data_IF_965954589835
#
_entry.id   IF_965954589835
#
_cell.length_a   1.000
_cell.length_b   1.000
_cell.length_c   1.000
_cell.angle_alpha   90.00
_cell.angle_beta   90.00
_cell.angle_gamma   90.00
#
_symmetry.space_group_name_H-M   'P 1'
#
loop_
_entity.id
_entity.type
_entity.pdbx_description
1 polymer ?
#
# COMPACT_ATOMS: atom_id res chain seq x y z
N UNK A 1 -1.28 -16.67 11.39
CA UNK A 1 -1.57 -15.48 10.52
C UNK A 1 -1.22 -15.64 9.45
N UNK A 2 -1.63 -16.17 7.86
CA UNK A 2 -1.58 -16.40 6.49
C UNK A 2 -1.42 -15.10 5.97
N UNK A 3 -1.06 -15.06 5.00
CA UNK A 3 -0.55 -13.85 4.10
C UNK A 3 -0.98 -14.37 2.91
N UNK A 4 -1.91 -15.59 2.60
CA UNK A 4 -2.08 -16.02 0.82
C UNK A 4 -2.88 -15.22 0.46
N UNK A 5 -3.91 -14.79 1.07
CA UNK A 5 -4.88 -13.39 0.61
C UNK A 5 -3.81 -12.29 -0.05
N UNK A 6 -3.34 -11.73 0.68
CA UNK A 6 -2.22 -10.43 -0.03
C UNK A 6 -1.59 -11.25 -1.31
N UNK A 7 -1.09 -12.36 -0.92
CA UNK A 7 -0.28 -12.87 -2.09
C UNK A 7 -1.65 -13.32 -3.46
N UNK A 8 -2.18 -13.62 -3.50
CA UNK A 8 -3.66 -13.89 -4.20
C UNK A 8 -3.37 -12.41 -4.88
N UNK A 9 -4.02 -11.44 -4.27
CA UNK A 9 -4.35 -10.53 -4.66
C UNK A 9 -3.22 -9.54 -5.30
N UNK A 10 -2.05 -9.75 -4.88
CA UNK A 10 -0.99 -8.87 -5.33
C UNK A 10 -0.47 -9.96 -7.11
N UNK A 11 -0.60 -11.56 -6.69
CA UNK A 11 -0.70 -12.18 -7.94
C UNK A 11 -1.75 -11.10 -9.35
N UNK A 12 -2.88 -10.99 -8.85
CA UNK A 12 -4.05 -10.66 -9.46
C UNK A 12 -3.27 -9.60 -10.25
N UNK A 13 -2.75 -8.12 -9.14
CA UNK A 13 -2.58 -6.89 -9.80
C UNK A 13 -1.50 -6.83 -10.92
N UNK A 14 -0.58 -7.84 -10.44
CA UNK A 14 0.79 -8.27 -11.29
C UNK A 14 0.57 -8.55 -13.03
N UNK A 15 -0.84 -9.49 -12.87
CA UNK A 15 -1.60 -10.04 -14.32
C UNK A 15 -2.13 -9.13 -14.40
N UNK A 16 -3.18 -8.07 -14.02
CA UNK A 16 -3.95 -6.69 -14.74
C UNK A 16 -2.76 -5.73 -15.06
N UNK A 17 -1.22 -5.92 -14.56
CA UNK A 17 -0.17 -4.97 -14.65
C UNK A 17 0.38 -5.00 -15.70
N UNK A 18 0.59 -6.40 -16.44
CA UNK A 18 1.75 -7.33 -16.83
C UNK A 18 2.67 -6.05 -17.21
N UNK A 19 2.27 -5.02 -18.13
CA UNK A 19 2.77 -3.77 -19.28
C UNK A 19 3.47 -3.00 -18.05
N UNK A 20 3.22 -2.96 -16.78
CA UNK A 20 4.08 -1.92 -15.91
C UNK A 20 3.77 -2.60 -14.27
N UNK A 21 4.26 -3.34 -14.19
CA UNK A 21 3.76 -4.11 -12.68
C UNK A 21 4.55 -3.34 -11.63
N UNK A 22 5.30 -2.53 -11.72
CA UNK A 22 5.77 -1.27 -10.76
C UNK A 22 4.43 -0.93 -10.18
N UNK A 23 3.32 -0.87 -10.85
CA UNK A 23 1.84 -0.34 -10.11
C UNK A 23 2.07 -1.42 -8.96
N UNK A 24 1.93 -2.32 -9.11
CA UNK A 24 1.49 -3.08 -7.78
C UNK A 24 3.33 -2.96 -6.13
N UNK A 25 3.36 -2.41 -6.58
CA UNK A 25 4.58 -1.82 -5.58
C UNK A 25 4.45 -1.80 -4.03
N UNK A 26 3.21 -0.88 -4.04
CA UNK A 26 2.58 -0.94 -2.52
C UNK A 26 1.83 -2.45 -2.12
N UNK A 27 1.43 -2.69 -2.80
CA UNK A 27 1.07 -4.71 -2.53
C UNK A 27 1.67 -5.53 -2.17
N UNK A 28 3.07 -5.19 -2.81
CA UNK A 28 4.25 -6.22 -2.67
C UNK A 28 4.75 -5.61 -1.12
N UNK A 29 4.53 -4.67 -1.26
CA UNK A 29 4.99 -3.65 0.48
C UNK A 29 3.84 -4.08 1.69
N UNK A 30 2.56 -4.68 1.14
CA UNK A 30 1.81 -4.98 2.32
C UNK A 30 2.26 -6.43 2.30
N UNK A 31 2.63 -7.39 1.37
CA UNK A 31 3.00 -8.86 1.36
C UNK A 31 4.09 -8.71 2.80
N UNK A 32 5.23 -8.03 2.23
CA UNK A 32 6.01 -7.45 3.12
C UNK A 32 5.68 -6.99 4.37
N UNK A 33 4.60 -6.60 4.42
CA UNK A 33 4.67 -5.78 5.81
C UNK A 33 4.01 -7.17 7.06
N UNK A 34 3.35 -8.17 6.33
CA UNK A 34 2.66 -9.37 6.68
C UNK A 34 3.73 -10.55 6.91
N UNK A 35 4.73 -10.51 5.70
CA UNK A 35 5.14 -11.58 5.99
C UNK A 35 6.60 -11.38 7.05
N UNK A 36 6.44 -9.99 7.70
CA UNK A 36 7.57 -9.49 8.84
C UNK A 36 8.94 -9.39 7.79
N UNK A 37 9.02 -8.87 6.79
CA UNK A 37 10.44 -8.80 5.96
C UNK A 37 10.32 -7.31 6.25
N UNK A 38 9.54 -6.39 6.13
CA UNK A 38 9.68 -4.66 6.71
C UNK A 38 8.71 -4.61 7.85
N UNK A 39 8.72 -3.69 8.30
CA UNK A 39 8.14 -2.94 9.17
C UNK A 39 7.21 -1.69 8.94
N UNK A 40 6.02 -1.07 9.74
CA UNK A 40 5.22 0.08 9.08
C UNK A 40 6.53 1.29 9.47
N UNK A 41 6.94 1.68 10.71
CA UNK A 41 7.95 2.37 11.35
C UNK A 41 9.19 2.72 10.44
N UNK A 42 9.72 1.28 10.21
CA UNK A 42 11.09 1.52 9.32
C UNK A 42 10.63 2.04 7.81
N UNK A 43 9.33 1.67 7.55
CA UNK A 43 8.97 2.21 5.65
C UNK A 43 8.72 3.73 5.77
N UNK A 44 7.67 3.87 6.94
CA UNK A 44 7.39 5.60 7.09
C UNK A 44 8.68 6.03 7.34
N UNK A 45 9.59 5.89 7.99
CA UNK A 45 11.14 6.32 8.09
C UNK A 45 12.04 6.35 7.02
N UNK A 46 11.83 5.79 5.93
CA UNK A 46 12.16 5.59 4.99
C UNK A 46 11.90 6.62 3.93
N UNK A 47 10.33 6.47 4.07
CA UNK A 47 9.59 7.37 3.20
C UNK A 47 9.80 8.82 3.72
N UNK A 48 9.68 9.25 5.02
CA UNK A 48 9.86 10.64 5.48
C UNK A 48 11.12 11.18 4.97
N UNK A 49 12.57 10.50 5.25
CA UNK A 49 13.96 10.87 4.66
C UNK A 49 13.89 11.11 3.46
N UNK A 50 13.45 9.99 2.54
CA UNK A 50 13.69 10.65 1.29
C UNK A 50 12.07 11.72 0.77
N UNK A 51 11.31 12.37 1.33
CA UNK A 51 10.71 13.21 0.92
C UNK A 51 11.23 14.75 2.11
N UNK A 52 12.28 14.55 2.79
CA UNK A 52 13.11 15.35 3.05
C UNK A 52 14.11 15.50 2.73
N UNK A 53 14.47 14.65 1.94
CA UNK A 53 15.78 14.85 0.60
C UNK A 53 15.06 15.57 -0.73
N UNK A 54 13.88 14.80 -1.47
CA UNK A 54 13.11 15.44 -2.18
C UNK A 54 11.58 15.27 -1.90
N UNK A 55 11.26 17.02 -1.93
CA UNK A 55 9.59 16.90 -1.36
C UNK A 55 8.78 16.87 -2.63
N UNK A 56 7.84 16.01 -2.52
CA UNK A 56 6.94 15.82 -3.45
C UNK A 56 5.54 16.12 -2.87
N UNK A 57 4.69 17.02 -3.66
CA UNK A 57 3.54 17.23 -3.79
C UNK A 57 2.63 16.64 -4.46
N UNK A 58 1.49 15.95 -3.55
CA UNK A 58 0.25 15.22 -4.66
C UNK A 58 -0.38 16.51 -5.69
N UNK A 59 -0.49 16.33 -6.79
CA UNK A 59 -1.14 16.52 -7.81
C UNK A 59 -2.40 16.03 -8.33
N UNK A 60 -3.03 14.70 -7.29
CA UNK A 60 -4.00 14.52 -7.51
C UNK A 60 -4.75 14.14 -6.38
N UNK A 61 -5.98 13.76 -6.08
CA UNK A 61 -6.91 13.34 -4.95
C UNK A 61 -6.53 12.17 -4.73
N UNK A 62 -6.26 11.86 -3.11
CA UNK A 62 -6.28 10.69 -2.49
C UNK A 62 -6.75 9.46 -3.10
N UNK A 63 -8.26 9.57 -3.85
CA UNK A 63 -8.22 8.40 -4.74
C UNK A 63 -7.65 7.84 -5.70
N UNK A 64 -7.11 8.91 -6.16
CA UNK A 64 -6.40 8.83 -7.63
C UNK A 64 -4.46 8.29 -7.64
N UNK A 65 -4.13 8.52 -6.24
CA UNK A 65 -2.89 8.52 -6.18
C UNK A 65 -2.29 7.21 -6.24
N UNK A 66 -2.98 6.62 -5.75
CA UNK A 66 -2.71 4.71 -5.23
C UNK A 66 -3.94 3.99 -5.84
N UNK A 67 -4.21 3.70 -6.78
CA UNK A 67 -5.52 2.99 -7.82
C UNK A 67 -5.20 1.68 -7.47
N UNK A 68 -4.02 0.68 -7.46
CA UNK A 68 -3.83 -0.49 -7.21
C UNK A 68 -3.68 -1.56 -6.28
N UNK A 69 -3.04 -0.53 -5.57
CA UNK A 69 -2.99 -1.19 -3.72
C UNK A 69 -4.50 -0.72 -3.27
N UNK A 70 -5.42 0.62 -3.69
CA UNK A 70 -6.26 0.57 -3.47
C UNK A 70 -7.83 -0.30 -3.67
N UNK A 71 -7.19 -1.17 -5.01
CA UNK A 71 -8.25 -2.00 -5.43
C UNK A 71 -8.45 -3.14 -4.92
N UNK A 72 -7.42 -3.65 -4.34
CA UNK A 72 -6.71 -4.13 -3.65
C UNK A 72 -7.40 -4.62 -2.19
N UNK A 73 -7.40 -3.61 -1.71
CA UNK A 73 -7.69 -3.28 -0.37
C UNK A 73 -9.08 -3.49 -0.44
N UNK A 74 -9.29 -2.63 -1.45
CA UNK A 74 -10.90 -2.59 -1.11
C UNK A 74 -11.95 -4.40 -1.74
N UNK A 75 -11.04 -5.24 -2.45
CA UNK A 75 -11.36 -6.68 -2.61
C UNK A 75 -11.49 -7.31 -1.46
N UNK A 76 -9.67 -6.69 -0.70
CA UNK A 76 -9.89 -7.95 0.72
C UNK A 76 -11.15 -7.47 1.34
N UNK A 77 -11.19 -6.26 1.67
CA UNK A 77 -12.51 -5.65 2.24
C UNK A 77 -13.96 -6.23 2.25
N UNK A 78 -13.98 -6.66 0.64
CA UNK A 78 -15.52 -7.26 0.22
C UNK A 78 -15.21 -8.43 0.80
N UNK A 79 -13.92 -9.08 0.54
CA UNK A 79 -14.57 -10.89 0.18
C UNK A 79 -13.96 -10.96 2.11
N UNK A 80 -13.41 -10.59 2.67
CA UNK A 80 -12.67 -11.17 3.76
C UNK A 80 -13.52 -9.94 5.37
N UNK A 81 -13.35 -8.75 5.05
CA UNK A 81 -14.22 -8.18 5.86
C UNK A 81 -13.33 -7.14 6.22
N UNK A 82 -13.53 -6.03 7.40
CA UNK A 82 -12.76 -4.87 8.42
C UNK A 82 -11.99 -5.77 9.03
N UNK A 83 -12.41 -7.03 9.32
CA UNK A 83 -11.82 -7.57 11.00
C UNK A 83 -10.68 -8.17 10.71
N UNK A 84 -9.93 -8.80 9.38
CA UNK A 84 -9.27 -9.84 8.71
C UNK A 84 -7.95 -9.07 8.55
N UNK A 85 -6.81 -9.49 9.39
CA UNK A 85 -5.81 -9.13 9.61
C UNK A 85 -5.18 -8.77 8.17
N UNK A 86 -5.13 -9.54 7.33
CA UNK A 86 -4.43 -9.21 6.14
C UNK A 86 -4.83 -7.65 5.50
N UNK A 87 -6.17 -7.57 5.53
CA UNK A 87 -6.82 -6.41 4.89
C UNK A 87 -6.12 -5.26 5.66
N UNK A 88 -6.03 -5.34 7.31
CA UNK A 88 -5.38 -4.36 7.75
C UNK A 88 -3.94 -3.93 7.47
N UNK A 89 -2.90 -4.90 6.82
CA UNK A 89 -1.47 -5.05 6.29
C UNK A 89 -1.68 -4.07 4.70
N UNK A 90 -2.90 -4.07 3.84
CA UNK A 90 -3.26 -3.69 2.90
C UNK A 90 -3.78 -2.16 3.10
N UNK A 91 -4.57 -2.12 4.34
CA UNK A 91 -5.22 -0.23 4.46
C UNK A 91 -3.66 0.12 4.86
N UNK A 92 -2.48 -0.16 5.64
CA UNK A 92 -1.31 0.26 6.04
C UNK A 92 -0.71 0.67 4.68
N UNK A 93 -0.41 -0.69 3.93
CA UNK A 93 0.62 -0.20 2.77
C UNK A 93 -0.20 0.86 1.81
N UNK A 94 -1.66 1.15 1.34
CA UNK A 94 -2.18 1.82 1.22
C UNK A 94 -2.21 3.45 1.93
N UNK A 95 -1.91 3.68 3.14
CA UNK A 95 -1.48 4.59 3.57
C UNK A 95 0.13 5.33 3.44
N UNK A 96 0.83 4.57 3.40
CA UNK A 96 2.12 4.36 3.19
C UNK A 96 2.19 4.86 1.87
N UNK A 97 1.50 4.24 0.68
CA UNK A 97 1.63 5.19 -0.51
C UNK A 97 1.29 6.37 -0.80
N UNK A 98 -0.19 7.25 0.25
CA UNK A 98 -0.03 8.29 0.08
C UNK A 98 0.81 8.78 0.35
N UNK A 99 1.47 8.60 2.18
CA UNK A 99 2.76 9.04 2.17
C UNK A 99 3.80 9.38 2.23
N UNK A 100 4.30 8.36 0.31
CA UNK A 100 5.40 8.71 -0.40
C UNK A 100 5.24 9.41 -1.56
N UNK A 101 3.69 9.59 -1.83
CA UNK A 101 3.41 10.82 -2.70
C UNK A 101 3.31 11.72 -2.51
N UNK A 102 3.60 12.24 -0.93
CA UNK A 102 3.81 13.35 -0.18
C UNK A 102 2.51 14.30 0.31
N UNK A 103 1.17 12.98 0.62
CA UNK A 103 -0.01 13.53 1.64
C UNK A 103 0.48 13.59 2.91
N UNK A 104 0.13 14.73 3.61
CA UNK A 104 0.35 15.28 4.70
C UNK A 104 -0.13 13.41 6.01
N UNK A 105 0.53 12.98 7.12
CA UNK A 105 0.10 12.46 7.77
C UNK A 105 -1.52 12.32 8.23
N UNK A 106 -1.82 13.57 8.41
CA UNK A 106 -3.58 13.63 8.65
C UNK A 106 -4.40 13.05 7.40
N UNK A 107 -3.70 13.61 6.22
CA UNK A 107 -4.37 12.85 4.79
C UNK A 107 -4.39 11.73 4.52
N UNK A 108 -3.29 11.09 5.08
CA UNK A 108 -3.03 9.61 4.73
C UNK A 108 -3.44 8.47 6.13
N UNK A 109 -4.37 9.32 6.99
CA UNK A 109 -4.72 8.38 8.23
C UNK A 109 -3.41 7.74 9.00
N UNK A 110 -2.33 8.25 8.88
CA UNK A 110 -0.87 7.77 9.84
C UNK A 110 -0.70 8.28 11.12
#
# INVERSE_FOLDING_TARGET
MSCETIKSLLSECQQNNADDVSKCKWAEKALQLCTKQTTLENELSLIEKSLSEAPRTPAKKICCSCPDIKKIRDSCLITNGEDNAECKYLITAYRLCLRDVGFSREQANL
#
